data_IF_377183131355
#
_entry.id   IF_377183131355
#
_cell.length_a   1.000
_cell.length_b   1.000
_cell.length_c   1.000
_cell.angle_alpha   90.00
_cell.angle_beta   90.00
_cell.angle_gamma   90.00
#
_symmetry.space_group_name_H-M   'P 1'
#
loop_
_entity.id
_entity.type
_entity.pdbx_description
1 polymer ?
#
# COMPACT_ATOMS: atom_id res chain seq x y z
N UNK A 1 -12.09 -4.47 21.48
CA UNK A 1 -12.61 -4.05 19.91
C UNK A 1 -12.74 -5.91 19.24
N UNK A 2 -13.74 -6.49 18.78
CA UNK A 2 -14.18 -7.66 17.77
C UNK A 2 -13.77 -7.23 16.46
N UNK A 3 -12.83 -7.84 16.11
CA UNK A 3 -12.39 -8.20 14.23
C UNK A 3 -13.62 -8.36 13.55
N UNK A 4 -13.56 -7.66 12.72
CA UNK A 4 -15.15 -7.89 11.91
C UNK A 4 -14.33 -8.29 10.66
N UNK A 5 -13.57 -7.74 9.82
CA UNK A 5 -12.80 -8.00 8.94
C UNK A 5 -11.15 -8.53 8.42
N UNK A 6 -11.04 -9.54 8.99
CA UNK A 6 -9.36 -10.22 8.75
C UNK A 6 -9.11 -9.61 7.66
N UNK A 7 -9.36 -9.29 6.23
CA UNK A 7 -8.64 -8.86 5.32
C UNK A 7 -8.15 -7.63 5.19
N UNK A 8 -9.01 -6.74 5.78
CA UNK A 8 -8.59 -5.54 6.38
C UNK A 8 -7.94 -5.29 7.65
N UNK A 9 -7.59 -6.00 8.39
CA UNK A 9 -6.46 -6.41 9.63
C UNK A 9 -5.16 -6.38 8.79
N UNK A 10 -5.51 -7.79 8.02
CA UNK A 10 -4.06 -7.90 7.52
C UNK A 10 -3.51 -7.13 6.50
N UNK A 11 -4.79 -6.57 5.90
CA UNK A 11 -4.48 -5.59 4.46
C UNK A 11 -3.38 -4.41 5.76
N UNK A 12 -4.10 -3.95 6.84
CA UNK A 12 -3.50 -2.99 7.20
C UNK A 12 -2.34 -3.10 7.93
N UNK A 13 -2.06 -4.33 8.38
CA UNK A 13 -0.56 -4.59 9.20
C UNK A 13 0.37 -5.13 8.07
N UNK A 14 -0.08 -4.88 7.19
CA UNK A 14 0.59 -5.68 5.74
C UNK A 14 1.45 -4.30 5.39
N UNK A 15 0.63 -3.23 5.42
CA UNK A 15 0.90 -1.96 4.72
C UNK A 15 1.78 -1.21 5.84
N UNK A 16 1.69 -1.37 7.28
CA UNK A 16 2.46 -0.80 8.07
C UNK A 16 3.74 -1.08 7.89
N UNK A 17 4.05 -2.49 7.56
CA UNK A 17 5.16 -3.47 7.73
C UNK A 17 5.72 -2.90 6.16
N UNK A 18 5.29 -2.32 4.78
CA UNK A 18 5.59 -2.00 3.59
C UNK A 18 6.12 -0.60 4.07
N UNK A 19 5.40 0.37 4.98
CA UNK A 19 5.74 1.75 5.02
C UNK A 19 7.65 1.51 5.39
N UNK A 20 7.33 0.50 6.78
CA UNK A 20 8.53 0.03 7.98
C UNK A 20 9.78 0.13 6.74
N UNK A 21 9.84 -1.12 5.57
CA UNK A 21 10.64 -1.66 4.93
C UNK A 21 11.00 -0.42 3.69
N UNK A 22 9.91 0.16 3.43
CA UNK A 22 10.35 1.17 2.17
C UNK A 22 10.90 2.47 2.65
N UNK A 23 10.61 2.95 3.96
CA UNK A 23 11.86 3.87 4.86
C UNK A 23 12.68 2.87 4.88
N UNK A 24 13.24 2.24 5.11
CA UNK A 24 14.44 1.58 5.45
C UNK A 24 15.21 1.26 4.38
N UNK A 25 14.51 0.67 3.10
CA UNK A 25 15.13 0.61 1.85
C UNK A 25 15.63 1.92 1.10
N UNK A 26 14.96 2.51 1.35
CA UNK A 26 15.61 4.30 0.84
C UNK A 26 16.65 4.69 1.84
N UNK A 27 16.75 4.44 2.84
CA UNK A 27 17.89 4.90 3.47
C UNK A 27 18.98 3.81 3.66
N UNK A 28 18.60 3.22 3.94
CA UNK A 28 19.88 1.84 3.41
C UNK A 28 20.18 1.11 2.23
N UNK A 29 19.64 1.78 1.26
CA UNK A 29 20.14 0.71 -0.08
C UNK A 29 20.30 2.30 -1.09
N UNK A 30 18.99 3.15 -1.17
CA UNK A 30 19.02 3.79 -2.36
C UNK A 30 19.91 5.34 -2.29
N UNK A 31 19.34 5.47 -1.41
CA UNK A 31 19.74 6.98 -0.77
C UNK A 31 21.56 6.92 -1.03
N UNK A 32 22.25 5.66 -0.51
CA UNK A 32 23.68 5.17 -0.69
C UNK A 32 24.52 5.12 -2.06
N UNK A 33 23.66 5.12 -2.90
CA UNK A 33 24.06 5.11 -4.61
C UNK A 33 24.11 5.85 -5.19
N UNK A 34 23.29 7.12 -4.89
CA UNK A 34 23.31 8.40 -5.18
C UNK A 34 24.71 9.09 -4.77
N UNK A 35 25.16 9.84 -5.75
CA UNK A 35 26.67 10.53 -5.17
C UNK A 35 25.84 11.91 -5.09
N UNK A 36 25.74 11.78 -3.70
CA UNK A 36 25.23 13.48 -3.07
C UNK A 36 25.97 14.41 -3.48
N UNK A 37 27.39 14.45 -3.72
CA UNK A 37 28.24 15.18 -3.94
C UNK A 37 28.14 16.07 -5.26
N UNK A 38 27.29 15.03 -6.25
CA UNK A 38 26.91 15.48 -7.60
C UNK A 38 25.71 16.16 -7.94
N UNK A 39 24.84 15.62 -6.64
CA UNK A 39 23.15 16.39 -7.05
C UNK A 39 22.75 17.41 -6.26
N UNK A 40 22.00 18.34 -6.91
CA UNK A 40 22.08 19.72 -6.51
C UNK A 40 21.08 19.32 -4.73
N UNK A 41 21.02 20.10 -4.24
CA UNK A 41 20.44 20.43 -2.69
C UNK A 41 18.58 20.42 -2.99
N UNK A 42 18.41 21.05 -4.22
CA UNK A 42 17.30 20.91 -4.82
C UNK A 42 16.54 19.58 -4.96
N UNK A 43 17.08 19.47 -6.24
CA UNK A 43 17.09 17.79 -6.16
C UNK A 43 17.27 16.64 -5.24
N UNK A 44 18.03 16.70 -4.04
CA UNK A 44 17.97 16.05 -3.36
C UNK A 44 16.72 16.01 -2.34
N UNK A 45 16.14 17.56 -2.30
CA UNK A 45 14.69 17.59 -1.70
C UNK A 45 13.77 17.19 -1.80
N UNK A 46 13.78 17.41 -2.96
CA UNK A 46 12.37 16.20 -4.44
C UNK A 46 12.74 15.00 -4.11
N UNK A 47 13.96 14.60 -4.31
CA UNK A 47 14.03 12.65 -3.87
C UNK A 47 13.41 12.23 -2.52
N UNK A 48 14.01 13.19 -1.41
CA UNK A 48 13.85 12.88 0.11
C UNK A 48 12.02 13.20 -0.07
N UNK A 49 11.16 14.21 -0.32
CA UNK A 49 10.11 14.48 0.28
C UNK A 49 8.93 13.19 -0.86
N UNK A 50 9.69 13.43 -2.40
CA UNK A 50 8.84 11.86 -2.92
C UNK A 50 8.73 10.85 -2.14
N UNK A 51 10.01 10.33 -1.86
CA UNK A 51 10.01 8.99 -1.17
C UNK A 51 9.14 9.06 0.21
N UNK A 52 9.54 9.67 1.19
CA UNK A 52 8.62 9.52 2.55
C UNK A 52 7.47 10.05 2.04
N UNK A 53 6.66 10.63 1.05
CA UNK A 53 4.93 10.93 0.66
C UNK A 53 4.54 9.34 0.87
N UNK A 54 5.66 8.50 0.04
CA UNK A 54 5.50 7.59 -0.60
C UNK A 54 5.44 6.56 0.68
N UNK A 55 5.90 6.53 1.91
CA UNK A 55 6.22 5.79 2.72
C UNK A 55 5.12 6.51 3.77
N UNK A 56 4.64 7.43 3.86
CA UNK A 56 3.08 8.09 4.61
C UNK A 56 2.41 7.39 4.26
N UNK A 57 2.04 7.10 2.33
CA UNK A 57 0.74 7.12 1.82
C UNK A 57 0.09 5.55 2.47
N UNK A 58 1.62 4.71 2.32
CA UNK A 58 1.81 3.31 2.85
C UNK A 58 1.09 3.21 4.41
N UNK A 59 1.16 4.11 5.33
CA UNK A 59 1.26 3.98 6.59
C UNK A 59 0.10 4.60 6.62
N UNK A 60 -0.81 5.52 5.81
CA UNK A 60 -1.97 6.37 6.32
C UNK A 60 -3.09 5.10 6.15
N UNK A 61 -3.27 4.33 5.09
CA UNK A 61 -3.21 2.92 4.15
C UNK A 61 -3.64 1.58 5.53
N UNK A 62 -2.56 1.69 5.60
CA UNK A 62 -2.26 0.85 7.45
C UNK A 62 -3.38 0.93 8.12
N UNK A 63 -2.96 2.49 8.77
CA UNK A 63 -3.67 2.36 9.78
C UNK A 63 -5.24 2.19 8.95
N UNK A 64 -5.71 3.22 8.50
CA UNK A 64 -6.95 3.16 7.59
C UNK A 64 -7.62 1.31 7.65
N UNK A 65 -7.11 0.51 6.93
CA UNK A 65 -7.44 -0.63 6.77
C UNK A 65 -7.83 -1.24 8.62
N UNK A 66 -6.46 -1.10 9.47
CA UNK A 66 -6.79 -1.75 11.06
C UNK A 66 -8.02 -0.98 11.49
N UNK A 67 -8.22 0.50 11.24
CA UNK A 67 -9.59 0.80 11.34
C UNK A 67 -10.78 0.12 10.93
N UNK A 68 -10.80 -0.07 9.37
CA UNK A 68 -11.50 -0.03 9.12
C UNK A 68 -12.21 -2.21 9.55
N UNK A 69 -11.02 -2.42 9.55
CA UNK A 69 -11.15 -3.71 10.23
C UNK A 69 -12.24 -4.37 11.67
N UNK A 70 -12.47 -2.98 12.43
CA UNK A 70 -13.61 -3.10 13.35
C UNK A 70 -15.06 -2.65 13.33
N UNK A 71 -15.08 -1.25 11.92
CA UNK A 71 -16.08 -1.12 11.03
C UNK A 71 -17.14 -2.07 11.06
N UNK A 72 -18.57 -1.63 11.26
CA UNK A 72 -19.51 -2.41 10.54
C UNK A 72 -19.97 -1.68 9.28
N UNK A 73 -20.10 -0.21 9.18
CA UNK A 73 -20.64 -0.11 7.92
C UNK A 73 -19.43 -0.33 6.79
N UNK A 74 -20.56 -1.67 5.74
CA UNK A 74 -19.78 -1.93 5.01
C UNK A 74 -19.95 -0.86 3.71
N UNK A 75 -20.74 0.30 3.33
CA UNK A 75 -21.04 0.95 2.18
C UNK A 75 -19.97 1.59 2.09
N UNK A 76 -19.88 2.49 3.38
CA UNK A 76 -18.25 3.05 3.66
C UNK A 76 -17.28 3.09 3.33
N UNK A 77 -16.75 1.75 4.12
CA UNK A 77 -15.79 0.79 4.22
C UNK A 77 -15.66 0.23 2.57
N UNK A 78 -16.28 0.02 2.10
CA UNK A 78 -15.95 -0.74 0.37
C UNK A 78 -15.35 0.69 -0.50
N UNK A 79 -16.29 1.50 -0.13
CA UNK A 79 -15.82 2.66 -0.87
C UNK A 79 -14.55 2.87 -0.69
N UNK A 80 -13.87 3.70 0.97
CA UNK A 80 -12.59 3.47 1.10
C UNK A 80 -11.64 2.78 0.57
N UNK A 81 -11.96 1.86 0.24
CA UNK A 81 -11.33 0.27 -0.05
C UNK A 81 -11.08 0.53 -1.16
N UNK A 82 -11.78 0.75 -2.18
CA UNK A 82 -11.67 0.62 -3.70
C UNK A 82 -11.14 2.17 -3.96
N UNK A 83 -11.39 2.46 -3.52
CA UNK A 83 -10.18 4.33 -3.41
C UNK A 83 -8.85 3.82 -3.15
N UNK A 84 -8.79 3.59 -2.07
CA UNK A 84 -6.85 3.10 -2.05
C UNK A 84 -6.38 2.02 -2.89
N UNK A 85 -7.52 1.20 -3.27
CA UNK A 85 -7.03 -0.01 -4.30
C UNK A 85 -6.63 0.89 -5.62
N UNK A 86 -7.57 1.63 -5.95
CA UNK A 86 -7.31 2.49 -7.32
C UNK A 86 -6.31 3.40 -7.17
N UNK A 87 -6.34 4.39 -6.00
CA UNK A 87 -4.53 4.71 -5.23
C UNK A 87 -3.39 3.87 -5.50
N UNK A 88 -3.33 2.59 -5.06
CA UNK A 88 -2.40 1.78 -5.30
C UNK A 88 -2.07 1.50 -6.75
N UNK A 89 -3.16 1.33 -7.65
CA UNK A 89 -3.19 0.85 -8.90
C UNK A 89 -2.40 2.16 -9.98
N UNK A 90 -2.98 3.72 -9.32
CA UNK A 90 -2.36 3.92 -10.15
C UNK A 90 -1.24 4.13 -9.54
N UNK A 91 -0.31 4.40 -8.90
CA UNK A 91 0.79 4.87 -8.10
C UNK A 91 1.62 3.75 -9.31
N UNK A 92 1.28 2.49 -9.05
CA UNK A 92 2.44 1.50 -10.02
C UNK A 92 2.10 1.77 -11.48
N UNK A 93 1.41 2.17 -11.80
CA UNK A 93 1.25 2.65 -13.26
C UNK A 93 2.33 3.58 -13.72
N UNK A 94 2.43 4.61 -12.32
CA UNK A 94 3.05 5.69 -12.53
C UNK A 94 4.93 5.01 -12.86
N UNK A 95 4.80 4.25 -11.49
CA UNK A 95 6.34 3.70 -11.42
C UNK A 95 6.66 3.01 -12.75
N UNK A 96 5.76 1.94 -12.78
CA UNK A 96 5.94 1.18 -14.37
C UNK A 96 6.23 2.17 -15.61
N UNK A 97 5.30 3.22 -15.83
CA UNK A 97 5.48 3.68 -16.72
C UNK A 97 6.32 4.75 -16.73
N UNK A 98 6.89 5.34 -15.79
CA UNK A 98 8.28 6.13 -15.63
C UNK A 98 9.11 5.29 -16.31
N UNK A 99 9.45 4.45 -15.51
CA UNK A 99 10.88 3.38 -15.44
C UNK A 99 11.13 2.78 -16.91
N UNK A 100 9.96 2.59 -17.69
CA UNK A 100 9.62 2.08 -19.03
C UNK A 100 10.17 2.85 -19.39
N UNK A 101 10.21 4.60 -19.36
CA UNK A 101 10.38 5.55 -20.57
C UNK A 101 11.63 5.69 -20.17
N UNK A 102 12.09 6.19 -18.94
CA UNK A 102 13.34 6.39 -18.78
C UNK A 102 14.77 5.28 -18.35
N UNK A 103 14.50 3.93 -18.11
CA UNK A 103 15.03 3.53 -17.80
C UNK A 103 14.29 2.00 -17.91
N UNK A 104 14.36 0.95 -19.16
CA UNK A 104 13.83 -0.62 -19.35
C UNK A 104 14.47 -1.04 -18.44
N UNK A 105 15.91 -1.03 -18.37
CA UNK A 105 16.52 -1.72 -17.45
C UNK A 105 16.17 -1.78 -15.81
N UNK A 106 16.35 -0.67 -16.14
CA UNK A 106 15.36 -0.81 -14.36
C UNK A 106 14.28 -1.76 -13.56
N UNK A 107 13.18 -1.97 -14.85
CA UNK A 107 11.59 -2.40 -14.75
C UNK A 107 12.52 -3.52 -13.98
N UNK A 108 13.00 -4.42 -13.73
CA UNK A 108 13.43 -5.65 -13.39
C UNK A 108 13.63 -4.98 -11.63
N UNK A 109 14.34 -3.99 -11.29
CA UNK A 109 14.42 -3.40 -10.18
C UNK A 109 12.62 -3.13 -9.39
N UNK A 110 12.23 -2.74 -10.19
CA UNK A 110 10.29 -2.65 -9.72
C UNK A 110 9.69 -3.78 -9.76
N UNK A 111 10.11 -4.92 -10.18
CA UNK A 111 9.32 -6.21 -10.39
C UNK A 111 8.69 -6.67 -8.54
N UNK A 112 10.06 -6.92 -7.84
CA UNK A 112 9.16 -6.92 -6.83
C UNK A 112 8.50 -6.20 -5.94
N UNK A 113 8.31 -4.90 -5.61
CA UNK A 113 7.25 -3.88 -5.18
C UNK A 113 6.11 -4.25 -6.12
N UNK A 114 5.91 -4.23 -7.46
CA UNK A 114 5.00 -4.38 -8.10
C UNK A 114 3.94 -5.86 -7.62
N UNK A 115 4.66 -6.92 -7.90
CA UNK A 115 4.13 -8.19 -7.00
C UNK A 115 3.61 -7.93 -5.77
N UNK A 116 4.14 -7.37 -5.05
CA UNK A 116 3.17 -7.00 -3.69
C UNK A 116 2.66 -5.76 -3.39
N UNK A 117 2.48 -4.91 -4.38
CA UNK A 117 1.25 -3.88 -4.66
C UNK A 117 0.01 -4.76 -5.44
N UNK A 118 0.39 -6.11 -6.60
CA UNK A 118 -0.90 -6.69 -6.93
C UNK A 118 -1.35 -7.81 -5.31
N UNK A 119 -0.57 -8.29 -5.08
CA UNK A 119 -1.08 -9.12 -3.98
C UNK A 119 -1.80 -8.41 -2.91
N UNK A 120 -0.99 -7.09 -3.09
CA UNK A 120 -1.90 -6.17 -1.41
C UNK A 120 -3.17 -6.04 -2.04
N UNK A 121 -3.46 -5.20 -3.50
CA UNK A 121 -4.71 -4.50 -4.12
C UNK A 121 -6.03 -5.88 -3.68
N UNK A 122 -5.15 -7.81 -3.96
CA UNK A 122 -5.72 -8.69 -4.58
C UNK A 122 -6.49 -9.08 -2.77
N UNK A 123 -5.58 -8.79 -1.38
CA UNK A 123 -6.18 -8.97 -0.21
C UNK A 123 -7.31 -7.81 0.19
N UNK A 124 -7.15 -6.17 -0.59
CA UNK A 124 -8.34 -5.32 -0.43
C UNK A 124 -9.41 -5.66 -0.88
N UNK A 125 -9.81 -6.41 -2.00
CA UNK A 125 -10.60 -6.94 -2.68
C UNK A 125 -11.47 -7.87 -2.21
N UNK A 126 -10.48 -9.05 -1.64
CA UNK A 126 -11.26 -10.00 -0.96
C UNK A 126 -12.00 -9.44 0.16
N UNK A 127 -11.66 -8.84 0.59
CA UNK A 127 -12.31 -7.97 2.15
C UNK A 127 -13.04 -7.33 1.76
N UNK A 128 -13.14 -6.56 0.64
CA UNK A 128 -14.68 -5.99 -0.03
C UNK A 128 -15.66 -6.91 -0.03
N UNK A 129 -15.07 -8.22 -0.90
CA UNK A 129 -16.26 -9.46 -1.01
C UNK A 129 -16.61 -10.58 -0.12
N UNK A 130 -16.09 -10.69 1.22
CA UNK A 130 -16.15 -11.15 2.13
C UNK A 130 -17.98 -10.86 2.37
N UNK A 131 -18.81 -11.87 2.46
CA UNK A 131 -19.96 -12.12 3.23
C UNK A 131 -19.84 -11.96 4.07
N UNK A 132 -21.06 -11.31 5.02
CA UNK A 132 -21.09 -11.86 6.65
C UNK A 132 -21.74 -13.36 6.23
N UNK A 133 -20.60 -14.01 7.59
CA UNK A 133 -21.11 -15.48 7.76
C UNK A 133 -22.51 -14.28 8.35
N UNK A 134 -23.42 -14.58 8.15
CA UNK A 134 -25.16 -14.57 9.34
C UNK A 134 -24.66 -16.05 10.05
N UNK A 135 -24.82 -15.98 11.28
CA UNK A 135 -25.18 -16.74 12.12
C UNK A 135 -25.87 -17.74 11.85
N UNK A 136 -25.10 -18.58 11.90
CA UNK A 136 -25.55 -20.10 11.29
C UNK A 136 -26.42 -20.65 12.74
N UNK A 137 -27.16 -19.73 13.75
CA UNK A 137 -27.48 -20.17 15.24
C UNK A 137 -29.14 -19.54 14.77
N UNK A 138 -29.18 -18.59 14.02
CA UNK A 138 -30.84 -18.11 14.44
C UNK A 138 -31.66 -18.61 13.39
N UNK A 139 -31.96 -19.29 12.92
CA UNK A 139 -33.39 -19.76 11.36
C UNK A 139 -33.57 -21.40 12.23
N UNK A 140 -33.67 -21.53 13.73
CA UNK A 140 -34.06 -22.85 14.53
C UNK A 140 -34.07 -22.15 15.95
N UNK A 141 -35.12 -21.81 15.98
CA UNK A 141 -36.03 -20.79 17.16
C UNK A 141 -37.47 -20.95 16.71
#
# INVERSE_FOLDING_TARGET
MKVRNYYYLIAGVLAVLFAFTHAWNGQSAVLPTLDISLISMDTQTVFTYVWHIITAENLVFGIAFIFMSFQSERSKIRFAAWMIAAILIVRLMVILGVTAVVDVSGLMNTFIDSIAIVIYVAIIILGTRMKEKQSVGQQLQ
#
